data_IF_341771792930
#
_entry.id   IF_341771792930
#
_cell.length_a   1.000
_cell.length_b   1.000
_cell.length_c   1.000
_cell.angle_alpha   90.00
_cell.angle_beta   90.00
_cell.angle_gamma   90.00
#
_symmetry.space_group_name_H-M   'P 1'
#
loop_
_entity.id
_entity.type
_entity.pdbx_description
1 polymer ?
#
# COMPACT_ATOMS: atom_id res chain seq x y z
N UNK A 1 19.88 -1.32 -1.68
CA UNK A 1 19.68 -1.94 -2.54
C UNK A 1 18.00 -2.46 -2.38
N UNK A 2 16.83 -2.07 -3.61
CA UNK A 2 15.46 -2.45 -3.48
C UNK A 2 15.49 -3.45 -4.80
N UNK A 3 14.61 -4.63 -4.62
CA UNK A 3 13.78 -5.61 -5.13
C UNK A 3 12.33 -5.43 -4.97
N UNK A 4 11.95 -5.70 -6.27
CA UNK A 4 10.27 -6.06 -6.11
C UNK A 4 10.38 -7.56 -6.72
N UNK A 5 9.93 -8.38 -6.47
CA UNK A 5 9.73 -9.71 -7.21
C UNK A 5 7.79 -9.91 -7.30
N UNK A 6 7.86 -9.93 -8.68
CA UNK A 6 6.27 -10.15 -9.04
C UNK A 6 5.81 -10.87 -10.35
N UNK A 7 4.65 -11.29 -10.03
CA UNK A 7 3.92 -11.76 -11.25
C UNK A 7 2.84 -11.39 -11.73
N UNK A 8 2.63 -10.40 -11.15
CA UNK A 8 1.20 -9.34 -12.07
C UNK A 8 1.72 -8.24 -12.57
N UNK A 9 0.58 -7.59 -13.33
CA UNK A 9 0.47 -6.20 -13.92
C UNK A 9 -0.38 -5.65 -13.73
N UNK A 10 -0.60 -4.15 -14.02
CA UNK A 10 -1.64 -3.22 -13.60
C UNK A 10 -2.92 -4.18 -14.93
N UNK A 11 -3.92 -4.76 -14.33
CA UNK A 11 -5.11 -4.56 -15.12
C UNK A 11 -5.03 -6.17 -15.16
N UNK A 12 -4.55 -7.28 -14.57
CA UNK A 12 -4.41 -8.64 -14.11
C UNK A 12 -5.46 -8.47 -13.10
N UNK A 13 -6.26 -10.04 -12.88
CA UNK A 13 -7.43 -10.12 -12.20
C UNK A 13 -6.86 -10.81 -10.92
N UNK A 14 -6.61 -10.57 -9.69
CA UNK A 14 -6.10 -11.35 -8.93
C UNK A 14 -7.45 -12.86 -8.62
N UNK A 15 -6.64 -13.98 -9.10
CA UNK A 15 -7.98 -14.84 -9.02
C UNK A 15 -7.76 -15.55 -7.58
N UNK A 16 -9.21 -16.46 -7.34
CA UNK A 16 -9.42 -16.88 -6.21
C UNK A 16 -9.20 -18.15 -5.50
N UNK A 17 -8.46 -18.78 -7.09
CA UNK A 17 -7.92 -20.26 -6.91
C UNK A 17 -6.74 -20.49 -6.47
N UNK A 18 -5.59 -19.36 -5.99
CA UNK A 18 -4.31 -19.05 -5.61
C UNK A 18 -4.02 -18.21 -4.77
N UNK A 19 -2.82 -18.72 -4.15
CA UNK A 19 -2.38 -17.53 -3.27
C UNK A 19 -2.38 -16.41 -3.52
N UNK A 20 -3.17 -15.07 -2.84
CA UNK A 20 -3.48 -13.69 -3.23
C UNK A 20 -1.94 -12.92 -3.39
N UNK A 21 -0.68 -13.90 -3.11
CA UNK A 21 0.35 -12.63 -3.28
C UNK A 21 0.93 -11.97 -4.58
N UNK A 22 0.50 -10.62 -4.50
CA UNK A 22 1.01 -9.75 -5.47
C UNK A 22 2.04 -9.70 -5.67
N UNK A 23 3.22 -9.54 -4.47
CA UNK A 23 4.43 -8.96 -4.69
C UNK A 23 4.82 -9.13 -3.55
N UNK A 24 6.33 -9.41 -3.57
CA UNK A 24 7.33 -9.53 -2.29
C UNK A 24 8.64 -8.19 -2.58
N UNK A 25 8.75 -7.36 -1.44
CA UNK A 25 9.42 -6.16 -1.49
C UNK A 25 10.79 -6.75 -0.78
N UNK A 26 12.47 -6.91 -1.66
CA UNK A 26 13.10 -7.34 -0.59
C UNK A 26 14.33 -5.84 -0.27
N UNK A 27 14.67 -5.52 0.83
CA UNK A 27 15.16 -4.22 1.20
C UNK A 27 16.57 -4.95 2.06
N UNK A 28 17.84 -4.23 1.37
CA UNK A 28 18.99 -4.57 2.07
C UNK A 28 19.71 -2.84 1.85
N UNK A 29 20.14 -2.91 3.12
CA UNK A 29 20.80 -1.90 4.12
C UNK A 29 22.37 -2.26 4.34
N UNK A 30 22.79 -1.46 5.10
CA UNK A 30 24.17 -1.42 5.76
C UNK A 30 23.67 -2.26 7.28
N UNK A 31 22.78 -1.92 7.71
CA UNK A 31 22.11 -1.92 9.23
C UNK A 31 20.90 -2.58 8.88
N UNK A 32 20.12 -2.79 9.97
CA UNK A 32 18.75 -3.22 10.04
C UNK A 32 17.90 -1.92 10.37
N UNK A 33 18.40 -0.62 10.82
CA UNK A 33 17.80 0.75 11.44
C UNK A 33 16.80 1.23 9.45
N UNK A 34 18.18 1.18 8.73
CA UNK A 34 18.22 1.82 7.59
C UNK A 34 17.79 1.17 6.51
N UNK A 35 17.66 -0.46 6.99
CA UNK A 35 16.81 -1.08 6.21
C UNK A 35 15.54 -0.93 6.46
N UNK A 36 14.67 -1.06 7.56
CA UNK A 36 13.13 -0.69 7.85
C UNK A 36 13.25 0.49 6.98
N UNK A 37 13.50 1.80 7.30
CA UNK A 37 13.32 3.32 6.97
C UNK A 37 12.96 2.97 5.53
N UNK A 38 13.90 2.52 4.93
CA UNK A 38 13.94 2.01 3.40
C UNK A 38 12.75 1.27 2.98
N UNK A 39 12.52 0.03 3.69
CA UNK A 39 11.31 -0.42 3.64
C UNK A 39 10.16 0.14 3.84
N UNK A 40 9.79 0.80 4.84
CA UNK A 40 8.63 1.94 5.17
C UNK A 40 8.99 2.91 3.91
N UNK A 41 9.48 3.84 3.56
CA UNK A 41 9.68 4.39 2.31
C UNK A 41 8.80 3.98 1.24
N UNK A 42 9.36 2.16 0.76
CA UNK A 42 8.70 1.68 0.03
C UNK A 42 7.69 1.23 -0.19
N UNK A 43 7.02 1.25 0.91
CA UNK A 43 5.96 0.43 1.12
C UNK A 43 4.79 1.68 1.00
N UNK A 44 5.41 3.24 1.98
CA UNK A 44 4.63 4.05 1.51
C UNK A 44 4.34 4.90 0.26
N UNK A 45 5.06 3.98 -0.88
CA UNK A 45 4.80 4.72 -2.53
C UNK A 45 3.70 3.48 -2.93
N UNK A 46 3.57 2.34 -2.52
CA UNK A 46 2.73 1.18 -2.98
C UNK A 46 1.05 2.18 -3.24
N UNK A 47 0.94 1.99 -4.50
CA UNK A 47 -0.05 2.12 -4.88
C UNK A 47 -0.95 0.69 -5.80
N UNK A 48 -2.43 0.42 -5.17
CA UNK A 48 -2.85 -0.61 -5.69
C UNK A 48 -4.17 -0.33 -5.22
N UNK A 49 -5.01 -0.39 -6.41
CA UNK A 49 -6.38 0.07 -6.35
C UNK A 49 -6.70 -1.70 -6.57
N UNK A 50 -8.56 -1.79 -6.47
CA UNK A 50 -9.41 -2.53 -6.92
C UNK A 50 -9.53 -4.32 -6.10
N UNK A 51 -8.04 -4.09 -5.29
CA UNK A 51 -8.09 -5.16 -4.62
C UNK A 51 -7.58 -5.19 -2.95
N UNK A 52 -8.03 -5.14 -1.83
CA UNK A 52 -7.78 -5.37 -0.44
C UNK A 52 -6.68 -5.62 -0.12
N UNK A 53 -5.25 -4.86 0.11
CA UNK A 53 -3.72 -4.99 0.54
C UNK A 53 -3.91 -5.04 1.25
N UNK A 54 -2.56 -5.66 2.01
CA UNK A 54 -1.72 -5.66 3.52
C UNK A 54 -1.00 -4.45 3.90
N UNK A 55 -0.38 -3.73 2.87
CA UNK A 55 0.84 -2.64 2.46
C UNK A 55 0.62 -1.91 3.82
N UNK A 56 -0.70 -1.39 4.30
CA UNK A 56 -0.24 -0.75 5.07
C UNK A 56 -0.32 -1.18 6.61
N UNK A 57 -0.57 -2.85 6.73
CA UNK A 57 -0.14 -3.08 8.04
C UNK A 57 1.19 -3.85 7.68
N UNK A 58 1.82 -3.84 7.05
CA UNK A 58 3.35 -4.33 6.86
C UNK A 58 4.49 -2.95 7.19
N UNK A 59 3.50 -1.52 6.63
CA UNK A 59 4.20 -0.38 6.76
C UNK A 59 3.71 -0.32 8.43
N UNK A 60 2.41 -1.04 9.16
CA UNK A 60 3.20 0.18 10.42
C UNK A 60 3.34 -1.32 11.48
N UNK A 61 3.87 -2.67 10.70
CA UNK A 61 5.07 -3.75 11.28
C UNK A 61 6.36 -3.16 11.01
N UNK A 62 6.42 -2.78 10.16
CA UNK A 62 7.94 -2.28 10.16
C UNK A 62 8.12 -1.03 10.64
N UNK A 63 7.03 -0.52 10.90
CA UNK A 63 7.52 0.88 12.34
C UNK A 63 7.31 0.82 13.40
N UNK A 64 7.08 -0.44 13.89
CA UNK A 64 6.54 -0.72 15.30
C UNK A 64 7.70 -1.13 16.10
N UNK A 65 7.85 -1.09 17.35
CA UNK A 65 9.19 -0.80 18.23
C UNK A 65 10.27 -2.28 18.63
N UNK A 66 8.89 -3.13 18.51
CA UNK A 66 9.45 -4.37 19.44
C UNK A 66 9.93 -5.44 17.78
N UNK A 67 9.34 -4.62 16.65
CA UNK A 67 10.09 -5.48 15.55
C UNK A 67 11.25 -4.99 15.08
N UNK A 68 11.59 -3.11 15.22
CA UNK A 68 12.46 -2.45 15.05
C UNK A 68 13.42 -3.64 15.82
N UNK A 69 13.52 -3.57 17.17
CA UNK A 69 14.86 -3.81 17.97
C UNK A 69 14.73 -5.81 17.62
N UNK A 70 14.04 -5.96 16.89
CA UNK A 70 14.36 -7.53 16.66
C UNK A 70 13.63 -8.70 18.22
N UNK A 71 12.60 -7.83 18.82
CA UNK A 71 11.87 -8.81 19.92
C UNK A 71 11.12 -9.41 18.96
N UNK A 72 11.18 -10.11 18.64
CA UNK A 72 9.93 -11.22 18.01
C UNK A 72 9.98 -12.44 18.12
N UNK A 73 8.86 -12.66 18.31
CA UNK A 73 8.21 -14.44 18.47
C UNK A 73 7.04 -14.19 17.61
N UNK A 74 6.61 -15.68 17.69
CA UNK A 74 5.26 -15.98 16.51
C UNK A 74 3.90 -15.10 17.24
N UNK A 75 3.92 -14.44 18.70
CA UNK A 75 2.63 -14.07 18.92
C UNK A 75 2.49 -12.64 19.02
N UNK A 76 4.17 -12.16 17.96
CA UNK A 76 3.98 -10.59 18.11
C UNK A 76 2.77 -9.39 16.94
N UNK A 77 2.78 -9.97 16.18
CA UNK A 77 1.41 -9.85 15.76
C UNK A 77 -0.22 -9.31 16.35
N UNK A 78 -0.38 -10.56 16.99
CA UNK A 78 -1.50 -11.02 17.60
C UNK A 78 -1.60 -10.00 19.25
N UNK A 79 -0.47 -9.52 19.72
CA UNK A 79 -0.55 -8.52 21.21
C UNK A 79 -0.64 -7.11 20.31
N UNK A 80 -0.22 -6.87 19.03
CA UNK A 80 -0.01 -5.89 18.46
C UNK A 80 -1.11 -5.57 17.23
N UNK A 81 -2.01 -6.47 17.23
CA UNK A 81 -3.20 -6.22 16.27
C UNK A 81 -4.14 -5.27 16.23
N UNK A 82 -4.77 -5.05 17.21
CA UNK A 82 -5.39 -3.77 17.38
C UNK A 82 -4.92 -2.64 16.65
N UNK A 83 -3.76 -2.35 17.31
CA UNK A 83 -2.70 -1.16 16.78
C UNK A 83 -2.28 -1.09 14.73
N UNK A 84 -1.84 -2.46 14.74
CA UNK A 84 -1.34 -2.71 13.55
C UNK A 84 -2.55 -2.76 12.12
N UNK A 85 -3.47 -2.51 12.54
CA UNK A 85 -4.51 -2.80 11.82
C UNK A 85 -5.40 -1.53 11.97
N UNK A 86 -4.98 -0.54 12.62
CA UNK A 86 -5.93 0.76 12.58
C UNK A 86 -5.91 1.17 11.11
N UNK A 87 -7.00 1.64 10.91
CA UNK A 87 -7.37 2.29 9.89
C UNK A 87 -8.07 3.64 9.97
N UNK A 88 -6.76 4.47 9.65
CA UNK A 88 -7.27 6.35 10.14
C UNK A 88 -8.33 7.06 9.04
N UNK A 89 -9.30 7.71 9.94
CA UNK A 89 -10.10 7.72 8.80
C UNK A 89 -9.50 9.08 7.81
N UNK A 90 -10.05 9.06 6.27
CA UNK A 90 -10.39 10.08 5.31
C UNK A 90 -9.97 11.10 6.32
N UNK A 91 -9.17 12.22 5.60
CA UNK A 91 -8.51 13.65 5.83
C UNK A 91 -9.87 14.18 4.90
N UNK A 92 -9.97 15.25 5.40
CA UNK A 92 -11.38 16.26 4.82
C UNK A 92 -11.01 16.50 3.29
N UNK A 93 -9.80 16.58 3.09
CA UNK A 93 -8.63 16.61 1.69
C UNK A 93 -9.52 15.79 0.90
N UNK A 94 -9.01 14.57 1.03
CA UNK A 94 -9.63 13.13 0.59
C UNK A 94 -11.04 13.14 0.70
N UNK A 95 -11.99 13.55 1.70
CA UNK A 95 -13.45 13.21 1.70
C UNK A 95 -13.98 14.26 0.28
N UNK A 96 -12.94 15.56 0.47
CA UNK A 96 -13.83 16.63 -0.25
C UNK A 96 -13.15 16.56 -1.96
N UNK A 97 -12.35 15.92 -2.36
CA UNK A 97 -11.46 15.10 -3.46
C UNK A 97 -12.57 13.97 -4.06
N UNK A 98 -12.71 13.11 -3.57
CA UNK A 98 -13.68 12.18 -3.40
C UNK A 98 -15.26 12.52 -3.83
N UNK A 99 -16.14 13.64 -3.43
CA UNK A 99 -16.65 14.22 -3.49
C UNK A 99 -17.11 14.87 -4.46
N UNK A 100 -15.97 15.62 -5.13
CA UNK A 100 -16.17 16.57 -6.47
C UNK A 100 -15.86 15.47 -7.84
N UNK A 101 -15.07 14.05 -7.09
CA UNK A 101 -15.06 13.18 -8.47
C UNK A 101 -16.44 12.42 -8.96
N UNK A 102 -17.42 12.09 -7.01
CA UNK A 102 -18.45 11.72 -7.22
C UNK A 102 -19.64 12.46 -8.13
N UNK A 103 -19.45 14.00 -7.46
CA UNK A 103 -20.36 15.07 -8.28
C UNK A 103 -20.35 14.40 -10.26
N UNK A 104 -19.27 14.67 -10.71
CA UNK A 104 -19.32 14.89 -12.18
C UNK A 104 -18.39 16.24 -12.14
N UNK A 105 -18.36 17.23 -11.30
CA UNK A 105 -17.91 18.24 -11.70
C UNK A 105 -16.24 18.61 -12.25
N UNK A 106 -15.64 17.18 -11.90
CA UNK A 106 -14.07 17.33 -12.10
C UNK A 106 -14.27 17.00 -13.97
N UNK A 107 -15.03 16.41 -14.80
CA UNK A 107 -15.02 15.60 -15.83
C UNK A 107 -14.93 17.02 -16.86
N UNK A 108 -13.69 16.71 -17.36
CA UNK A 108 -13.60 18.07 -19.11
C UNK A 108 -14.71 17.38 -19.73
N UNK A 109 -15.70 18.23 -20.17
CA UNK A 109 -16.48 17.42 -21.48
C UNK A 109 -15.45 17.12 -22.53
N UNK A 110 -15.77 15.65 -22.63
CA UNK A 110 -15.24 14.94 -24.15
C UNK A 110 -15.44 15.12 -24.72
N UNK A 111 -14.33 15.85 -25.20
CA UNK A 111 -14.63 16.83 -27.20
C UNK A 111 -14.87 15.87 -27.88
N UNK A 112 -16.50 16.60 -28.19
CA UNK A 112 -17.42 16.04 -29.33
C UNK A 112 -16.91 16.61 -30.78
N UNK A 113 -15.85 16.90 -30.65
CA UNK A 113 -15.26 17.46 -31.88
C UNK A 113 -14.41 16.32 -32.61
N UNK A 114 -14.67 15.49 -33.40
CA UNK A 114 -14.39 14.97 -34.18
C UNK A 114 -13.03 14.84 -35.43
N UNK A 115 -12.59 16.35 -35.02
CA UNK A 115 -11.09 16.55 -35.33
C UNK A 115 -10.26 17.01 -34.33
N UNK A 116 -10.47 16.70 -32.96
CA UNK A 116 -9.36 16.91 -32.19
C UNK A 116 -8.42 15.53 -32.22
N UNK A 117 -7.27 15.53 -33.18
CA UNK A 117 -6.30 15.02 -32.95
C UNK A 117 -5.02 15.22 -31.60
#
# INVERSE_FOLDING_TARGET
AMRIETGVRAGDAISPYYDPMIAKLVVHSGDRQAALEALRTALAQIEIAGSTVNAAFLAALAADPDFAAGDVDTGLIGRHQEMLTAVAPPTGEVISAAALAASGAGALPSSADPWSS
#
